data_IF_319283208575
#
_entry.id   IF_319283208575
#
_cell.length_a   1.000
_cell.length_b   1.000
_cell.length_c   1.000
_cell.angle_alpha   90.00
_cell.angle_beta   90.00
_cell.angle_gamma   90.00
#
_symmetry.space_group_name_H-M   'P 1'
#
loop_
_entity.id
_entity.type
_entity.pdbx_description
1 polymer ?
#
# COMPACT_ATOMS: atom_id res chain seq x y z
N UNK A 1 -2.34 3.76 21.62
CA UNK A 1 -1.97 1.99 22.48
C UNK A 1 -2.10 1.14 21.37
N UNK A 2 -0.34 0.50 20.96
CA UNK A 2 -0.48 -0.80 20.18
C UNK A 2 -1.45 -2.13 20.74
N UNK A 3 -2.74 -2.79 20.29
CA UNK A 3 -3.66 -3.37 20.45
C UNK A 3 -2.28 -4.40 19.64
N UNK A 4 -2.25 -5.32 20.62
CA UNK A 4 -1.21 -6.46 20.72
C UNK A 4 -1.82 -7.60 20.50
N UNK A 5 -2.44 -7.76 19.33
CA UNK A 5 -3.57 -9.04 18.83
C UNK A 5 -2.25 -10.63 19.28
N UNK A 6 -3.20 -11.39 19.68
CA UNK A 6 -2.90 -12.66 19.87
C UNK A 6 -2.60 -13.06 18.43
N UNK A 7 -2.17 -14.58 18.10
CA UNK A 7 -1.71 -15.29 17.16
C UNK A 7 -3.28 -15.36 15.88
N UNK A 8 -4.06 -15.69 17.28
CA UNK A 8 -5.66 -15.76 16.64
C UNK A 8 -6.76 -14.78 16.39
N UNK A 9 -6.06 -13.32 17.03
CA UNK A 9 -6.73 -12.19 16.69
C UNK A 9 -6.36 -12.05 15.43
N UNK A 10 -4.99 -12.51 15.02
CA UNK A 10 -4.34 -11.72 13.65
C UNK A 10 -5.20 -12.57 12.26
N UNK A 11 -5.60 -13.63 12.94
CA UNK A 11 -5.98 -14.69 12.08
C UNK A 11 -7.55 -14.46 11.66
N UNK A 12 -8.38 -13.77 12.97
CA UNK A 12 -9.54 -13.53 12.86
C UNK A 12 -9.61 -12.16 11.84
N UNK A 13 -8.63 -11.21 12.51
CA UNK A 13 -8.92 -9.92 11.23
C UNK A 13 -8.70 -10.12 10.28
N UNK A 14 -7.73 -10.74 9.39
CA UNK A 14 -7.33 -11.23 8.53
C UNK A 14 -8.64 -11.94 7.41
N UNK A 15 -9.52 -12.78 8.24
CA UNK A 15 -10.37 -13.42 7.80
C UNK A 15 -11.24 -12.39 7.75
N UNK A 16 -12.08 -11.59 7.69
CA UNK A 16 -12.48 -10.64 7.42
C UNK A 16 -12.07 -9.97 5.92
N UNK A 17 -11.07 -10.15 5.69
CA UNK A 17 -10.36 -9.87 4.23
C UNK A 17 -10.32 -10.91 3.25
N UNK A 18 -9.99 -12.24 3.82
CA UNK A 18 -9.43 -12.93 2.88
C UNK A 18 -9.83 -14.56 3.12
N UNK A 19 -10.31 -14.83 2.33
CA UNK A 19 -11.38 -16.33 2.46
C UNK A 19 -10.55 -17.33 2.21
N UNK A 20 -10.68 -18.32 3.31
CA UNK A 20 -9.51 -19.63 3.30
C UNK A 20 -8.13 -19.24 3.79
N UNK A 21 -6.92 -20.08 2.87
CA UNK A 21 -5.94 -20.30 3.24
C UNK A 21 -5.10 -19.74 4.81
N UNK A 22 -5.94 -20.82 5.25
CA UNK A 22 -5.78 -21.03 7.07
C UNK A 22 -4.42 -20.78 7.54
N UNK A 23 -3.43 -21.67 6.57
CA UNK A 23 -2.35 -22.06 6.73
C UNK A 23 -1.37 -21.11 6.74
N UNK A 24 -1.32 -20.32 5.37
CA UNK A 24 -0.75 -19.14 5.35
C UNK A 24 -0.91 -17.55 6.62
N UNK A 25 -2.46 -17.42 6.61
CA UNK A 25 -2.73 -16.71 7.52
C UNK A 25 -2.10 -16.98 9.37
N UNK A 26 -1.86 -18.04 9.68
CA UNK A 26 -1.52 -18.90 10.92
C UNK A 26 -0.22 -18.92 10.97
N UNK A 27 0.94 -18.84 9.47
CA UNK A 27 2.24 -18.42 9.75
C UNK A 27 2.61 -17.12 9.76
N UNK A 28 1.60 -16.62 9.17
CA UNK A 28 2.01 -14.70 9.03
C UNK A 28 1.84 -13.95 10.43
N UNK A 29 0.81 -14.48 10.59
CA UNK A 29 0.66 -14.26 12.19
C UNK A 29 1.44 -14.27 13.44
N UNK A 30 1.82 -15.68 13.11
CA UNK A 30 2.59 -16.01 14.28
C UNK A 30 4.24 -15.29 14.09
N UNK A 31 4.57 -15.12 12.81
CA UNK A 31 5.46 -14.42 12.48
C UNK A 31 5.34 -12.93 12.83
N UNK A 32 4.26 -12.34 12.96
CA UNK A 32 3.90 -10.84 13.12
C UNK A 32 3.50 -11.01 14.94
N UNK A 33 3.28 -12.10 15.70
CA UNK A 33 3.72 -12.22 16.85
C UNK A 33 4.91 -12.71 17.39
N UNK A 34 6.01 -13.49 16.96
CA UNK A 34 7.36 -13.24 17.12
C UNK A 34 8.16 -12.29 17.29
N UNK A 35 7.58 -11.20 16.27
CA UNK A 35 8.52 -10.03 16.22
C UNK A 35 7.95 -9.38 17.84
N UNK A 36 6.81 -9.45 17.84
CA UNK A 36 6.34 -8.51 19.23
C UNK A 36 7.03 -9.00 20.65
N UNK A 37 7.01 -10.71 20.54
CA UNK A 37 7.74 -11.09 21.98
C UNK A 37 9.29 -11.07 21.92
N UNK A 38 9.63 -10.73 20.38
CA UNK A 38 11.40 -10.41 20.85
C UNK A 38 11.54 -8.88 21.22
N UNK A 39 10.69 -8.12 20.95
CA UNK A 39 10.75 -6.83 21.52
C UNK A 39 10.65 -7.13 23.49
N UNK A 40 10.33 -7.94 23.31
CA UNK A 40 9.99 -8.26 25.09
C UNK A 40 10.82 -8.91 26.20
N UNK A 41 12.06 -9.54 25.38
CA UNK A 41 13.31 -10.59 25.51
C UNK A 41 14.45 -9.33 25.87
N UNK A 42 14.94 -9.66 26.70
CA UNK A 42 16.37 -8.90 27.19
C UNK A 42 17.28 -8.68 25.63
N UNK A 43 18.33 -7.20 25.67
CA UNK A 43 18.32 -7.08 24.83
C UNK A 43 19.63 -7.65 24.39
N UNK A 44 20.42 -8.43 25.25
CA UNK A 44 21.53 -9.46 24.86
C UNK A 44 20.66 -10.77 23.72
N UNK A 45 19.39 -11.39 24.53
CA UNK A 45 19.06 -12.19 23.28
C UNK A 45 17.67 -11.69 22.44
N UNK A 46 17.66 -10.46 22.17
CA UNK A 46 17.17 -9.94 20.99
C UNK A 46 17.71 -9.53 19.93
N UNK A 47 19.11 -9.40 20.27
CA UNK A 47 19.95 -9.09 18.79
C UNK A 47 20.33 -10.69 17.42
N UNK A 48 20.09 -11.45 19.18
CA UNK A 48 20.45 -13.15 17.94
C UNK A 48 19.00 -13.60 17.57
N UNK A 49 17.95 -12.76 17.85
CA UNK A 49 16.26 -13.36 17.48
C UNK A 49 16.06 -13.06 16.07
N UNK A 50 16.22 -13.58 15.20
CA UNK A 50 16.13 -12.93 13.80
C UNK A 50 14.59 -13.74 13.38
N UNK A 51 14.34 -12.61 12.52
CA UNK A 51 12.63 -12.97 11.75
C UNK A 51 12.79 -14.43 10.88
N UNK A 52 11.46 -15.55 10.95
CA UNK A 52 11.61 -16.44 10.32
C UNK A 52 10.91 -16.15 8.90
N UNK A 53 11.64 -15.60 7.80
CA UNK A 53 11.19 -15.05 6.77
C UNK A 53 10.12 -16.67 6.24
N UNK A 54 9.52 -15.52 5.14
CA UNK A 54 8.57 -16.78 4.92
C UNK A 54 8.20 -17.31 3.05
N UNK A 55 8.46 -18.12 2.57
CA UNK A 55 8.30 -18.26 1.36
C UNK A 55 6.56 -19.10 1.15
N UNK A 56 5.87 -17.94 0.37
CA UNK A 56 4.24 -17.99 0.18
C UNK A 56 4.34 -19.05 -1.34
N UNK A 57 3.61 -19.77 -1.62
CA UNK A 57 3.80 -20.33 -2.62
C UNK A 57 2.38 -20.97 -3.32
N UNK A 58 2.10 -21.00 -4.17
CA UNK A 58 0.43 -20.70 -5.10
C UNK A 58 -0.34 -20.17 -6.04
N UNK A 59 -1.01 -20.56 -6.75
CA UNK A 59 -1.46 -19.97 -7.56
C UNK A 59 -1.45 -18.29 -7.91
N UNK A 60 -1.46 -17.43 -9.18
CA UNK A 60 -1.84 -16.58 -8.78
C UNK A 60 -3.06 -15.95 -8.47
N UNK A 61 -3.52 -14.87 -7.64
CA UNK A 61 -5.06 -14.11 -7.13
C UNK A 61 -5.57 -14.71 -6.03
N UNK A 62 -4.94 -15.87 -5.66
CA UNK A 62 -5.55 -16.55 -4.39
C UNK A 62 -4.90 -15.91 -2.89
N UNK A 63 -4.45 -14.22 -2.86
CA UNK A 63 -4.21 -13.59 -1.86
C UNK A 63 -3.20 -13.52 -1.15
N UNK A 64 -2.08 -14.08 -2.00
CA UNK A 64 -0.62 -14.03 -1.55
C UNK A 64 -0.39 -12.90 -1.06
N UNK A 65 -0.25 -11.50 -1.74
CA UNK A 65 0.05 -10.38 -1.74
C UNK A 65 -1.07 -9.08 -0.66
N UNK A 66 -2.28 -9.91 -0.58
CA UNK A 66 -2.95 -9.33 0.51
C UNK A 66 -2.94 -9.75 2.23
N UNK A 67 -2.33 -10.62 1.79
CA UNK A 67 -2.41 -11.44 3.48
C UNK A 67 -0.86 -10.64 3.67
N UNK A 68 0.15 -10.43 3.08
CA UNK A 68 0.91 -9.42 3.72
C UNK A 68 0.56 -8.45 3.61
N UNK A 69 0.04 -7.48 2.81
CA UNK A 69 -0.54 -6.07 2.76
C UNK A 69 -1.67 -5.78 4.40
N UNK A 70 -2.23 -7.30 4.30
CA UNK A 70 -3.30 -6.41 5.40
C UNK A 70 -2.41 -6.66 6.82
N UNK A 71 -1.37 -7.75 7.22
CA UNK A 71 -0.41 -8.19 8.00
C UNK A 71 0.27 -7.04 8.14
N UNK A 72 0.70 -5.89 7.23
CA UNK A 72 1.63 -4.86 7.79
C UNK A 72 0.72 -3.81 8.27
N UNK A 73 -0.28 -3.90 7.94
CA UNK A 73 -1.62 -2.72 8.04
C UNK A 73 -1.81 -3.07 9.84
N UNK A 74 -1.77 -4.14 9.73
CA UNK A 74 -2.76 -4.27 11.28
C UNK A 74 -1.19 -4.47 12.08
N UNK A 75 0.00 -4.44 11.92
CA UNK A 75 1.03 -4.20 12.44
C UNK A 75 1.52 -3.04 12.77
N UNK A 76 0.68 -1.70 11.82
CA UNK A 76 1.54 -0.57 11.33
C UNK A 76 2.83 -0.47 11.45
N UNK A 77 3.37 -1.66 10.78
CA UNK A 77 4.68 -1.41 10.27
C UNK A 77 4.76 -0.73 8.79
N UNK A 78 6.22 -0.20 8.70
CA UNK A 78 6.60 -0.70 7.34
C UNK A 78 6.43 -1.18 6.16
N UNK A 79 5.87 -0.94 4.93
CA UNK A 79 5.42 -2.07 4.02
C UNK A 79 6.09 -1.93 2.71
N UNK A 80 6.50 -2.43 1.98
CA UNK A 80 7.14 -2.37 0.94
C UNK A 80 6.49 -3.90 0.01
N UNK A 81 5.86 -4.03 -1.20
CA UNK A 81 5.58 -4.47 -2.23
C UNK A 81 6.84 -4.29 -3.57
N UNK A 82 7.65 -5.29 -3.89
CA UNK A 82 8.31 -5.47 -5.19
C UNK A 82 8.64 -6.70 -5.83
N UNK A 83 8.67 -6.32 -7.08
CA UNK A 83 8.29 -7.96 -8.17
C UNK A 83 10.03 -8.19 -8.28
N UNK A 84 10.40 -9.35 -8.40
CA UNK A 84 11.86 -10.20 -8.59
C UNK A 84 12.23 -9.51 -9.47
N UNK A 85 11.17 -10.08 -10.56
CA UNK A 85 11.84 -9.41 -12.28
C UNK A 85 12.32 -8.01 -12.47
N UNK A 86 12.28 -6.89 -11.18
CA UNK A 86 12.17 -5.19 -11.45
C UNK A 86 13.93 -5.29 -11.37
N UNK A 87 14.56 -6.90 -10.47
CA UNK A 87 15.65 -6.60 -10.46
C UNK A 87 16.57 -7.00 -11.60
N UNK A 88 17.81 -6.28 -11.74
CA UNK A 88 19.22 -7.09 -12.61
C UNK A 88 20.28 -6.80 -11.76
N UNK A 89 21.21 -8.07 -11.94
CA UNK A 89 22.32 -7.97 -11.35
C UNK A 89 23.39 -7.17 -11.58
N UNK A 90 24.38 -6.97 -10.36
CA UNK A 90 25.13 -5.54 -10.17
C UNK A 90 25.98 -5.70 -10.74
N UNK A 91 25.78 -4.31 -12.21
CA UNK A 91 26.53 -3.86 -13.04
C UNK A 91 25.95 -4.33 -14.50
N UNK A 92 24.69 -4.35 -14.17
CA UNK A 92 23.92 -4.51 -15.48
C UNK A 92 23.18 -3.15 -15.51
N UNK A 93 22.34 -2.83 -16.39
CA UNK A 93 21.34 -2.05 -16.70
C UNK A 93 19.97 -1.86 -16.04
N UNK A 94 19.74 -1.37 -15.08
CA UNK A 94 18.52 -1.95 -14.40
C UNK A 94 18.58 -1.80 -12.93
N UNK A 95 17.62 -1.87 -11.71
CA UNK A 95 17.35 -1.50 -10.43
C UNK A 95 18.09 -2.28 -9.18
N UNK A 96 19.02 -1.86 -8.87
CA UNK A 96 19.65 -2.74 -7.63
C UNK A 96 18.48 -2.94 -6.66
N UNK A 97 18.96 -4.04 -5.84
CA UNK A 97 18.11 -5.13 -4.65
C UNK A 97 18.14 -3.85 -3.32
N UNK A 98 19.35 -3.23 -3.47
CA UNK A 98 19.24 -2.55 -2.33
C UNK A 98 18.18 -1.20 -2.18
N UNK A 99 17.59 -0.91 -3.45
CA UNK A 99 16.69 0.19 -3.39
C UNK A 99 15.09 -0.18 -2.96
N UNK A 100 15.28 -1.71 -2.82
CA UNK A 100 14.11 -2.18 -1.59
C UNK A 100 14.30 -1.33 -0.42
N UNK A 101 15.37 -1.22 0.22
CA UNK A 101 15.26 -0.66 1.67
C UNK A 101 15.08 0.57 1.59
N UNK A 102 15.77 1.08 0.91
CA UNK A 102 15.95 2.96 0.13
C UNK A 102 14.19 3.45 -0.18
N UNK A 103 13.38 2.71 -0.68
CA UNK A 103 11.59 2.71 -0.62
C UNK A 103 11.02 2.27 0.65
N UNK A 104 11.66 1.39 1.19
CA UNK A 104 11.33 0.85 2.73
C UNK A 104 11.20 2.00 3.49
N UNK A 105 12.41 2.95 3.51
CA UNK A 105 12.57 3.98 4.52
C UNK A 105 11.81 5.28 4.09
N UNK A 106 11.51 5.82 2.71
CA UNK A 106 10.79 6.70 2.07
C UNK A 106 9.07 6.75 2.88
N UNK A 107 8.84 5.20 2.77
CA UNK A 107 7.26 4.74 3.20
C UNK A 107 7.18 4.95 4.37
N UNK A 108 8.30 4.43 5.27
CA UNK A 108 8.52 4.90 6.80
C UNK A 108 8.49 6.10 7.19
N UNK A 109 8.87 6.81 6.34
CA UNK A 109 9.32 8.33 6.88
C UNK A 109 7.82 9.10 7.05
N UNK A 110 7.16 8.77 5.40
CA UNK A 110 5.63 9.17 5.45
C UNK A 110 4.74 8.19 6.43
N UNK A 111 4.64 7.52 6.75
CA UNK A 111 4.15 6.65 8.15
C UNK A 111 4.03 6.93 9.16
N UNK A 112 5.28 7.39 9.63
CA UNK A 112 6.26 7.73 10.79
C UNK A 112 4.91 9.51 10.85
N UNK A 113 5.38 10.41 9.93
CA UNK A 113 5.13 11.15 9.68
C UNK A 113 4.09 12.30 10.12
N UNK A 114 3.00 11.18 9.32
CA UNK A 114 1.52 10.96 9.16
C UNK A 114 0.90 10.62 10.62
N UNK A 115 1.41 9.64 11.24
CA UNK A 115 1.38 9.49 13.14
C UNK A 115 1.72 10.36 13.91
N UNK A 116 2.88 11.07 13.66
CA UNK A 116 3.27 12.30 14.66
C UNK A 116 2.36 13.72 14.39
N UNK A 117 1.80 13.49 12.90
CA UNK A 117 0.72 14.13 13.14
C UNK A 117 -0.15 14.13 13.81
N UNK A 118 -0.96 13.12 13.87
CA UNK A 118 -2.00 12.91 14.77
C UNK A 118 -2.23 13.09 15.83
N UNK A 119 -0.97 12.73 16.21
CA UNK A 119 -0.15 13.33 17.78
C UNK A 119 -0.36 14.21 18.31
N UNK A 120 0.26 15.10 17.70
CA UNK A 120 -0.03 16.75 17.59
C UNK A 120 -1.21 17.14 17.07
N UNK A 121 -2.16 16.78 16.66
CA UNK A 121 -3.18 17.32 15.71
C UNK A 121 -3.84 18.43 16.65
N UNK A 122 -4.34 17.94 17.77
CA UNK A 122 -5.03 18.88 18.72
C UNK A 122 -4.58 20.43 19.03
N UNK A 123 -3.06 20.14 19.07
CA UNK A 123 -2.28 21.31 19.41
C UNK A 123 -2.12 22.29 17.99
N UNK A 124 -2.06 21.50 17.08
CA UNK A 124 -1.87 22.28 16.00
C UNK A 124 -3.71 22.60 15.62
N UNK A 125 -4.54 22.44 16.19
CA UNK A 125 -5.86 22.74 15.90
C UNK A 125 -6.13 24.34 16.36
N UNK A 126 -5.61 24.01 17.78
CA UNK A 126 -5.61 25.20 18.70
C UNK A 126 -5.08 26.13 18.07
N UNK A 127 -3.83 25.95 17.72
CA UNK A 127 -2.75 27.15 16.86
C UNK A 127 -3.40 27.71 15.79
N UNK A 128 -3.85 26.95 15.37
CA UNK A 128 -4.66 26.99 13.73
C UNK A 128 -5.98 27.95 13.64
N UNK A 129 -6.56 27.02 14.99
CA UNK A 129 -7.75 28.29 15.64
C UNK A 129 -7.40 29.98 16.07
N UNK A 130 -6.43 29.88 16.52
CA UNK A 130 -5.54 31.24 16.74
C UNK A 130 -5.29 32.17 15.97
N UNK A 131 -4.82 31.56 14.50
CA UNK A 131 -4.40 32.50 13.14
C UNK A 131 -4.97 32.43 12.72
N UNK A 132 -6.53 31.91 12.70
CA UNK A 132 -7.49 32.07 11.52
C UNK A 132 -8.21 33.37 12.70
N UNK A 133 -8.51 33.37 13.49
CA UNK A 133 -9.06 34.65 14.36
C UNK A 133 -8.21 35.55 14.50
N UNK A 134 -6.64 35.17 14.40
CA UNK A 134 -5.84 36.78 14.56
C UNK A 134 -6.12 37.09 12.92
N UNK A 135 -5.95 36.61 11.82
CA UNK A 135 -6.63 36.96 10.55
C UNK A 135 -8.00 37.67 10.13
N UNK A 136 -8.79 37.52 11.07
CA UNK A 136 -10.07 37.93 11.17
C UNK A 136 -10.69 39.12 12.39
N UNK A 137 -9.61 39.47 12.71
CA UNK A 137 -9.95 40.34 14.02
C UNK A 137 -8.92 41.36 14.31
N UNK A 138 -7.65 40.87 13.87
CA UNK A 138 -6.24 41.42 14.00
C UNK A 138 -5.92 40.67 14.83
N UNK A 139 -4.46 40.53 14.91
CA UNK A 139 -3.92 40.56 16.39
C UNK A 139 -3.78 41.36 17.80
N UNK A 140 -4.50 42.50 17.78
CA UNK A 140 -4.83 43.39 18.75
C UNK A 140 -6.06 43.71 19.44
N UNK A 141 -6.83 42.31 18.56
CA UNK A 141 -8.47 42.78 19.43
C UNK A 141 -8.61 42.11 20.68
N UNK A 142 -9.87 42.43 21.51
CA UNK A 142 -9.67 42.23 23.12
C UNK A 142 -10.28 40.54 22.75
N UNK A 143 -9.95 40.71 23.82
CA UNK A 143 -10.46 38.92 24.51
C UNK A 143 -12.01 38.43 24.27
N UNK A 144 -12.77 39.31 24.45
CA UNK A 144 -14.17 39.13 24.31
C UNK A 144 -14.46 38.97 22.82
N UNK A 145 -13.61 40.26 21.98
CA UNK A 145 -14.22 39.60 20.22
C UNK A 145 -13.13 38.56 20.43
N UNK A 146 -12.41 38.30 20.33
CA UNK A 146 -11.84 36.54 19.81
C UNK A 146 -12.81 35.25 20.61
N UNK A 147 -13.13 35.61 21.52
CA UNK A 147 -14.79 34.58 22.23
C UNK A 147 -14.93 34.02 21.08
N UNK A 148 -15.82 35.27 20.92
CA UNK A 148 -16.90 35.71 19.97
C UNK A 148 -16.89 35.09 19.03
N UNK A 149 -15.61 35.30 18.00
CA UNK A 149 -15.63 34.89 16.64
C UNK A 149 -15.13 33.11 16.45
N UNK A 150 -14.37 33.06 17.87
CA UNK A 150 -14.10 31.83 18.12
C UNK A 150 -15.70 30.85 18.27
N UNK A 151 -16.60 31.28 18.66
CA UNK A 151 -17.72 30.58 19.00
C UNK A 151 -18.38 30.12 17.36
N UNK A 152 -18.62 31.95 16.57
CA UNK A 152 -18.87 32.01 15.22
C UNK A 152 -17.91 30.74 14.20
N UNK A 153 -16.53 30.63 14.76
CA UNK A 153 -15.39 29.59 14.08
C UNK A 153 -16.33 28.17 14.06
N UNK A 154 -16.74 28.39 15.30
CA UNK A 154 -16.81 26.88 15.77
C UNK A 154 -18.28 26.07 15.07
N UNK A 155 -19.29 26.80 14.97
CA UNK A 155 -20.55 26.92 14.56
C UNK A 155 -20.41 27.24 13.66
N UNK A 156 -19.75 26.96 12.69
CA UNK A 156 -19.54 26.75 10.99
C UNK A 156 -20.09 28.25 10.37
N UNK A 157 -20.65 29.69 11.12
CA UNK A 157 -21.14 31.13 10.75
C UNK A 157 -19.57 31.48 9.64
N UNK A 158 -18.72 30.89 9.45
CA UNK A 158 -18.26 31.99 9.15
C UNK A 158 -17.19 31.35 7.97
N UNK A 159 -17.64 30.12 7.52
CA UNK A 159 -17.09 28.92 6.56
C UNK A 159 -16.23 29.64 5.58
N UNK A 160 -17.45 30.53 4.90
CA UNK A 160 -17.59 31.38 3.54
C UNK A 160 -16.59 32.35 3.66
N UNK A 161 -16.25 33.11 4.69
CA UNK A 161 -15.87 34.15 4.88
C UNK A 161 -14.52 34.41 3.82
N UNK A 162 -13.99 34.60 3.28
CA UNK A 162 -12.35 34.74 2.84
C UNK A 162 -11.54 35.68 3.84
N UNK A 163 -10.65 35.10 4.36
CA UNK A 163 -9.35 36.01 4.96
C UNK A 163 -8.09 35.90 4.36
N UNK A 164 -6.99 36.39 4.88
CA UNK A 164 -5.77 36.79 3.86
C UNK A 164 -4.98 35.84 5.14
N UNK A 165 -4.29 35.01 4.54
CA UNK A 165 -3.32 34.26 5.19
C UNK A 165 -1.99 34.21 5.16
N UNK A 166 -0.71 34.32 6.03
CA UNK A 166 0.25 34.09 5.53
C UNK A 166 0.70 32.30 5.58
N UNK A 167 1.22 31.48 4.43
CA UNK A 167 1.22 30.33 4.05
C UNK A 167 3.04 30.13 3.59
N UNK A 168 3.44 29.25 4.56
CA UNK A 168 4.89 29.01 3.70
C UNK A 168 4.99 28.26 2.51
N UNK A 169 5.12 28.77 1.29
CA UNK A 169 5.26 27.38 0.70
C UNK A 169 6.58 26.62 0.61
N UNK A 170 5.96 25.31 1.19
CA UNK A 170 6.64 23.97 0.72
C UNK A 170 7.28 24.28 -0.57
N UNK A 171 8.86 23.92 -0.60
CA UNK A 171 9.20 23.90 -1.88
C UNK A 171 8.47 22.66 -2.79
N UNK A 172 7.53 22.78 -3.42
CA UNK A 172 7.50 21.44 -4.41
C UNK A 172 8.56 21.17 -5.13
N UNK A 173 9.30 19.93 -4.84
CA UNK A 173 10.07 19.49 -5.46
C UNK A 173 10.48 18.90 -6.83
N UNK A 174 8.91 19.52 -7.43
CA UNK A 174 9.01 19.40 -8.58
C UNK A 174 9.84 20.25 -9.43
N UNK A 175 10.87 20.46 -9.76
CA UNK A 175 12.18 21.08 -10.08
C UNK A 175 12.08 19.66 -11.32
N UNK A 176 12.15 19.92 -12.49
CA UNK A 176 11.80 18.70 -13.78
C UNK A 176 13.48 18.96 -13.60
N UNK A 177 13.90 17.83 -13.28
CA UNK A 177 14.91 17.07 -13.46
C UNK A 177 15.58 16.20 -14.80
N UNK A 178 16.06 17.56 -15.95
CA UNK A 178 16.55 17.09 -16.90
C UNK A 178 17.89 16.09 -16.93
N UNK A 179 17.66 15.10 -17.06
CA UNK A 179 18.70 13.85 -17.36
C UNK A 179 19.44 14.16 -18.67
N UNK A 180 20.65 14.64 -18.13
CA UNK A 180 21.79 14.74 -19.53
C UNK A 180 21.81 13.31 -19.76
N UNK A 181 21.83 12.73 -21.43
CA UNK A 181 21.94 12.21 -22.24
C UNK A 181 23.48 11.45 -21.55
N UNK A 182 24.09 10.14 -21.02
CA UNK A 182 25.59 10.14 -21.18
C UNK A 182 26.58 10.63 -20.00
N UNK A 183 26.16 10.37 -19.17
CA UNK A 183 26.30 11.05 -17.13
C UNK A 183 25.26 10.44 -16.19
N UNK A 184 25.42 8.97 -16.53
CA UNK A 184 24.98 8.14 -15.02
C UNK A 184 24.85 8.64 -13.83
N UNK A 185 24.40 9.56 -12.95
CA UNK A 185 24.32 9.89 -11.57
C UNK A 185 24.79 11.81 -11.53
N UNK A 186 24.51 12.52 -12.47
CA UNK A 186 25.04 13.80 -12.57
C UNK A 186 23.94 14.64 -12.85
N UNK A 187 23.32 14.50 -11.73
CA UNK A 187 21.62 15.22 -10.92
C UNK A 187 22.52 16.64 -11.03
N UNK A 188 22.45 17.54 -12.18
CA UNK A 188 22.28 19.19 -11.85
C UNK A 188 20.83 19.45 -11.57
N UNK A 189 20.65 20.37 -10.34
CA UNK A 189 20.03 20.37 -9.62
C UNK A 189 20.23 22.09 -10.22
N UNK A 190 19.54 22.50 -11.00
CA UNK A 190 19.73 24.10 -11.18
C UNK A 190 19.12 24.78 -9.89
N UNK A 191 20.63 25.27 -9.19
CA UNK A 191 20.62 26.44 -8.15
C UNK A 191 19.70 27.34 -8.36
N UNK A 192 18.78 27.72 -7.84
CA UNK A 192 18.35 29.26 -8.48
C UNK A 192 19.25 30.11 -7.51
N UNK A 193 19.45 31.33 -8.26
CA UNK A 193 20.13 32.25 -8.19
C UNK A 193 19.95 32.81 -6.63
N UNK A 194 18.59 32.75 -6.18
CA UNK A 194 18.06 33.43 -4.78
C UNK A 194 18.96 32.14 -3.84
N UNK A 195 19.60 30.85 -4.18
CA UNK A 195 20.20 30.04 -2.99
C UNK A 195 21.84 30.26 -3.20
N UNK A 196 22.38 30.77 -4.18
CA UNK A 196 23.66 31.10 -3.83
C UNK A 196 23.56 32.33 -3.58
N UNK A 197 22.66 33.48 -3.66
CA UNK A 197 22.58 34.70 -2.47
C UNK A 197 22.35 34.92 -1.16
N UNK A 198 22.95 33.47 -0.49
CA UNK A 198 22.52 33.50 0.88
C UNK A 198 20.99 33.49 1.76
N UNK A 199 20.29 34.09 0.99
CA UNK A 199 19.41 34.09 1.31
C UNK A 199 18.07 32.85 2.13
N UNK A 200 18.27 32.60 3.26
CA UNK A 200 17.15 31.46 3.80
C UNK A 200 15.82 32.45 4.28
N UNK A 201 15.27 33.00 3.07
CA UNK A 201 14.33 33.52 3.02
C UNK A 201 13.73 32.60 2.77
N UNK A 202 12.35 32.03 3.61
CA UNK A 202 11.49 31.26 4.06
C UNK A 202 10.43 32.05 3.28
N UNK A 203 9.96 31.57 1.60
CA UNK A 203 9.12 32.70 1.03
C UNK A 203 7.73 32.15 2.17
N UNK A 204 7.37 33.01 2.63
CA UNK A 204 6.18 33.20 3.17
C UNK A 204 4.98 33.93 2.02
N UNK A 205 3.86 33.42 1.61
CA UNK A 205 2.88 34.28 0.68
C UNK A 205 2.16 34.39 1.21
N UNK A 206 1.24 35.53 0.75
CA UNK A 206 -0.21 35.73 1.39
C UNK A 206 -0.90 35.37 0.43
N UNK A 207 -2.39 34.44 0.81
CA UNK A 207 -2.83 33.82 -0.32
C UNK A 207 -4.37 34.31 0.59
N UNK A 208 -5.18 34.41 -0.30
CA UNK A 208 -6.35 34.71 -0.70
C UNK A 208 -7.07 33.43 -0.01
N UNK A 209 -8.13 33.23 0.37
CA UNK A 209 -8.80 31.50 0.56
C UNK A 209 -10.11 32.15 1.61
N UNK A 210 -11.17 30.93 1.92
CA UNK A 210 -12.22 30.71 2.46
C UNK A 210 -11.69 30.19 4.21
N UNK A 211 -12.21 30.53 4.85
CA UNK A 211 -12.10 30.12 6.31
C UNK A 211 -11.97 29.08 6.73
N UNK A 212 -12.78 28.17 5.95
CA UNK A 212 -12.65 26.77 5.45
C UNK A 212 -11.81 25.94 4.99
N UNK A 213 -11.28 26.61 4.43
CA UNK A 213 -10.35 26.02 3.19
C UNK A 213 -8.83 26.40 3.91
N UNK A 214 -8.49 27.19 4.75
CA UNK A 214 -7.43 28.53 5.68
C UNK A 214 -7.22 27.35 6.70
N UNK A 215 -8.31 26.55 7.16
CA UNK A 215 -8.21 25.94 8.53
C UNK A 215 -7.07 24.63 8.27
N UNK A 216 -8.03 23.76 7.02
CA UNK A 216 -7.07 23.16 6.30
C UNK A 216 -5.40 22.97 6.51
N UNK A 217 -5.09 24.26 5.85
CA UNK A 217 -3.90 24.42 5.59
C UNK A 217 -2.71 24.74 6.51
N UNK A 218 -3.37 25.61 7.25
CA UNK A 218 -2.76 26.08 8.69
C UNK A 218 -2.84 24.82 9.44
N UNK A 219 -3.39 24.06 9.99
CA UNK A 219 -3.64 22.85 10.87
C UNK A 219 -2.53 21.57 10.01
N UNK A 220 -2.33 21.70 8.80
CA UNK A 220 -1.15 20.94 8.12
C UNK A 220 0.07 21.87 8.77
N UNK A 221 0.37 23.11 8.35
CA UNK A 221 1.70 23.83 8.79
C UNK A 221 1.91 23.84 9.97
N UNK A 222 0.85 23.97 11.17
CA UNK A 222 1.19 24.20 12.81
C UNK A 222 1.83 22.78 12.71
N UNK A 223 1.06 21.80 12.08
CA UNK A 223 1.58 20.35 12.51
C UNK A 223 2.89 20.14 11.98
N UNK A 224 3.41 20.49 11.38
CA UNK A 224 4.46 20.23 10.49
C UNK A 224 5.72 21.18 10.94
N UNK A 225 5.40 22.34 11.76
CA UNK A 225 6.54 23.00 12.65
C UNK A 225 6.61 22.36 14.08
N UNK A 226 5.49 21.72 14.83
CA UNK A 226 5.54 20.86 15.88
C UNK A 226 6.49 19.81 15.87
N UNK A 227 6.70 19.17 14.58
CA UNK A 227 7.18 18.14 14.59
C UNK A 227 8.73 18.41 13.66
N UNK A 228 9.50 17.65 14.86
CA UNK A 228 10.93 17.91 14.44
C UNK A 228 11.27 17.00 13.61
N UNK A 229 12.10 17.15 12.12
CA UNK A 229 12.16 16.07 11.06
C UNK A 229 13.50 14.99 11.73
N UNK A 230 14.08 15.43 12.05
CA UNK A 230 15.33 14.33 12.72
C UNK A 230 14.70 13.88 13.50
N UNK A 231 13.70 13.81 14.38
CA UNK A 231 12.83 12.89 15.24
C UNK A 231 11.87 11.68 14.02
N UNK A 232 11.49 12.25 12.98
CA UNK A 232 10.29 11.69 12.04
C UNK A 232 11.78 10.73 11.71
N UNK A 233 12.90 11.14 11.13
CA UNK A 233 13.99 10.30 10.07
C UNK A 233 14.47 8.66 10.99
N UNK A 234 14.67 9.83 12.41
CA UNK A 234 15.11 8.46 13.02
C UNK A 234 14.46 7.34 13.66
N UNK A 235 13.54 7.48 14.20
CA UNK A 235 11.88 6.67 14.25
C UNK A 235 11.38 6.17 13.26
N UNK A 236 11.78 6.76 11.95
CA UNK A 236 11.10 5.75 10.80
C UNK A 236 11.81 4.82 10.23
N UNK A 237 13.51 5.22 10.48
CA UNK A 237 14.83 4.29 10.87
C UNK A 237 14.66 3.23 11.73
N UNK A 238 14.44 3.31 12.77
CA UNK A 238 14.45 2.20 13.78
C UNK A 238 12.78 1.54 13.45
N UNK A 239 11.69 2.21 12.87
CA UNK A 239 10.59 1.51 12.72
C UNK A 239 10.92 0.35 11.35
N UNK A 240 11.92 0.81 10.30
CA UNK A 240 12.32 0.16 9.44
C UNK A 240 13.18 -1.25 9.73
N UNK A 241 13.72 -0.85 10.67
CA UNK A 241 14.88 -2.00 11.23
C UNK A 241 14.60 -2.78 11.49
N UNK A 242 13.46 -2.59 12.75
CA UNK A 242 12.38 -3.33 13.63
C UNK A 242 11.40 -4.05 13.14
N UNK A 243 10.89 -3.51 12.65
CA UNK A 243 9.18 -4.08 12.01
C UNK A 243 9.09 -3.62 10.65
N UNK A 244 10.56 -3.35 9.94
CA UNK A 244 9.57 -3.53 8.59
C UNK A 244 9.85 -4.72 7.84
N UNK A 245 8.97 -4.72 7.09
CA UNK A 245 8.03 -5.85 5.91
C UNK A 245 8.19 -5.52 4.40
N UNK A 246 9.33 -6.37 3.93
CA UNK A 246 9.43 -6.63 2.46
C UNK A 246 8.32 -7.91 1.93
N UNK A 247 7.74 -7.62 0.91
CA UNK A 247 7.03 -8.75 0.28
C UNK A 247 7.78 -8.77 -1.13
N UNK A 248 8.10 -9.64 -1.57
CA UNK A 248 9.21 -9.56 -3.16
C UNK A 248 7.99 -10.77 -3.75
N UNK A 249 7.11 -10.56 -5.02
CA UNK A 249 6.57 -11.40 -5.62
C UNK A 249 7.08 -11.78 -6.57
N UNK A 250 6.34 -12.71 -7.71
CA UNK A 250 6.88 -13.42 -8.71
C UNK A 250 9.01 -14.01 -8.35
N UNK A 251 8.91 -14.68 -7.45
CA UNK A 251 10.20 -15.10 -6.89
C UNK A 251 10.76 -16.33 -7.45
N UNK A 252 9.57 -17.12 -8.11
CA UNK A 252 9.65 -18.10 -9.20
C UNK A 252 10.44 -18.03 -10.32
N UNK A 253 10.23 -16.14 -10.71
CA UNK A 253 10.88 -16.03 -11.93
C UNK A 253 12.29 -15.98 -11.74
N UNK A 254 13.06 -15.58 -10.82
CA UNK A 254 14.24 -15.89 -10.82
C UNK A 254 15.04 -17.37 -10.27
N UNK A 255 14.19 -17.87 -10.35
CA UNK A 255 14.59 -19.60 -10.25
C UNK A 255 15.27 -20.23 -11.65
N UNK A 256 15.89 -21.01 -11.24
CA UNK A 256 16.21 -21.34 -12.57
C UNK A 256 17.93 -21.34 -13.69
N UNK A 257 18.61 -22.31 -13.78
CA UNK A 257 19.67 -22.00 -14.59
C UNK A 257 19.03 -21.15 -15.99
N UNK A 258 19.66 -20.33 -16.33
CA UNK A 258 19.44 -19.86 -18.05
C UNK A 258 20.15 -20.91 -18.76
N UNK A 259 19.50 -21.58 -19.46
CA UNK A 259 19.59 -22.68 -20.50
C UNK A 259 20.10 -22.13 -21.98
N UNK A 260 20.19 -20.46 -21.49
CA UNK A 260 20.01 -20.14 -23.14
C UNK A 260 21.62 -19.25 -23.48
N UNK A 261 21.82 -19.59 -24.60
CA UNK A 261 23.14 -19.13 -24.79
C UNK A 261 23.66 -17.34 -24.99
N UNK A 262 21.91 -16.27 -24.47
CA UNK A 262 22.26 -14.93 -24.31
C UNK A 262 22.45 -14.37 -23.15
N UNK A 263 23.48 -13.35 -22.91
CA UNK A 263 23.55 -13.02 -22.07
C UNK A 263 22.75 -12.03 -21.14
N UNK A 264 21.24 -12.47 -20.83
CA UNK A 264 20.25 -11.89 -20.35
C UNK A 264 20.89 -12.13 -18.39
N UNK A 265 20.16 -10.85 -18.05
CA UNK A 265 20.60 -10.46 -16.84
C UNK A 265 20.37 -12.39 -15.97
N UNK A 266 21.69 -12.59 -15.86
CA UNK A 266 21.61 -14.07 -14.84
C UNK A 266 20.58 -14.14 -13.04
N UNK A 267 19.17 -14.28 -13.56
CA UNK A 267 18.56 -14.80 -12.46
C UNK A 267 19.29 -15.21 -11.36
N UNK A 268 20.14 -16.08 -11.38
CA UNK A 268 20.75 -16.34 -10.21
C UNK A 268 21.86 -15.71 -9.56
N UNK A 269 22.58 -14.59 -10.62
CA UNK A 269 22.85 -12.97 -9.57
C UNK A 269 22.16 -12.56 -8.99
N UNK A 270 20.36 -12.08 -9.40
CA UNK A 270 19.63 -11.34 -8.67
C UNK A 270 19.43 -12.26 -7.36
N UNK A 271 18.81 -14.06 -7.43
CA UNK A 271 19.34 -14.71 -6.19
C UNK A 271 20.58 -14.07 -5.28
N UNK A 272 21.83 -14.13 -5.34
CA UNK A 272 23.13 -13.98 -5.12
C UNK A 272 22.76 -12.22 -4.39
N UNK A 273 22.11 -11.50 -5.13
CA UNK A 273 22.17 -9.96 -4.84
C UNK A 273 21.05 -10.05 -3.72
N UNK A 274 20.37 -10.74 -3.83
CA UNK A 274 19.19 -10.68 -2.29
C UNK A 274 19.45 -11.53 -1.36
N UNK A 275 20.22 -12.21 -1.55
CA UNK A 275 20.75 -13.00 0.30
C UNK A 275 21.29 -11.87 1.09
N UNK A 276 22.39 -11.15 0.47
CA UNK A 276 23.02 -10.43 1.82
C UNK A 276 22.01 -9.66 2.36
N UNK A 277 20.73 -9.09 1.34
CA UNK A 277 19.57 -8.48 2.28
C UNK A 277 18.98 -9.22 3.34
N UNK A 278 18.36 -10.58 2.79
CA UNK A 278 18.06 -11.19 3.81
C UNK A 278 18.22 -11.90 5.11
N UNK A 279 19.57 -12.06 4.61
CA UNK A 279 20.75 -12.39 5.28
C UNK A 279 20.99 -11.52 6.83
N UNK A 280 21.02 -9.81 6.18
CA UNK A 280 21.46 -8.97 7.76
C UNK A 280 22.32 -8.60 6.57
N UNK A 281 22.10 -7.54 6.23
CA UNK A 281 23.33 -6.30 5.89
C UNK A 281 23.12 -4.90 6.32
N UNK A 282 23.52 -3.94 6.24
CA UNK A 282 23.38 -2.20 6.18
C UNK A 282 23.74 -1.89 5.13
N UNK A 283 22.57 -1.46 4.34
CA UNK A 283 22.66 -0.51 3.55
C UNK A 283 21.91 1.26 3.57
N UNK A 284 23.11 1.66 3.01
CA UNK A 284 23.07 2.90 2.66
C UNK A 284 22.30 3.72 2.18
N UNK A 285 21.72 4.77 2.86
CA UNK A 285 20.37 5.33 2.03
C UNK A 285 21.02 6.84 2.37
N UNK A 286 19.82 7.68 2.27
CA UNK A 286 20.07 9.23 1.90
C UNK A 286 19.73 9.64 3.93
N UNK A 287 19.25 9.04 4.29
CA UNK A 287 19.33 9.25 5.49
C UNK A 287 19.58 8.54 6.72
N UNK A 288 21.02 7.77 5.98
CA UNK A 288 22.15 7.38 6.92
C UNK A 288 21.82 5.43 6.72
N UNK A 289 22.55 4.93 7.45
CA UNK A 289 22.83 3.17 7.97
C UNK A 289 21.51 2.98 7.76
N UNK A 290 21.09 1.65 7.44
CA UNK A 290 19.56 1.35 7.80
C UNK A 290 20.15 -0.65 8.00
N UNK A 291 20.22 -1.42 8.93
CA UNK A 291 20.43 -2.92 9.39
C UNK A 291 19.20 -3.45 8.95
N UNK A 292 19.59 -4.75 7.78
CA UNK A 292 18.34 -5.24 7.32
C UNK A 292 17.77 -6.87 8.42
N UNK A 293 18.32 -6.64 9.41
CA UNK A 293 18.69 -8.41 10.07
C UNK A 293 17.30 -8.81 10.65
N UNK A 294 16.61 -7.30 11.13
CA UNK A 294 15.63 -7.72 11.59
C UNK A 294 14.25 -7.08 10.69
N UNK A 295 14.86 -7.16 9.39
CA UNK A 295 13.31 -6.98 8.54
C UNK A 295 12.35 -8.28 8.16
N UNK A 296 11.23 -8.35 8.31
CA UNK A 296 10.68 -9.72 7.67
C UNK A 296 10.53 -9.73 6.04
N UNK A 297 10.99 -10.54 5.51
CA UNK A 297 11.07 -11.16 4.16
C UNK A 297 9.93 -12.19 4.18
N UNK A 298 9.21 -11.82 3.40
CA UNK A 298 7.72 -12.74 2.36
C UNK A 298 8.37 -12.59 0.96
N UNK A 299 8.77 -13.71 0.56
CA UNK A 299 9.06 -14.00 -0.79
C UNK A 299 7.30 -14.48 -1.35
N UNK A 300 6.93 -14.87 -2.65
CA UNK A 300 5.90 -15.46 -3.32
C UNK A 300 6.12 -15.52 -4.84
N UNK A 301 5.63 -16.73 -5.17
CA UNK A 301 5.61 -17.06 -6.28
C UNK A 301 4.49 -18.22 -6.19
N UNK A 302 4.18 -18.37 -7.84
CA UNK A 302 3.37 -19.41 -8.44
C UNK A 302 3.96 -20.29 -8.72
N UNK A 303 4.86 -21.11 -8.58
CA UNK A 303 5.78 -21.97 -8.94
C UNK A 303 5.39 -23.15 -9.56
N UNK A 304 4.75 -22.81 -10.49
CA UNK A 304 4.16 -23.58 -11.47
C UNK A 304 5.47 -24.52 -12.64
N UNK A 305 6.43 -23.98 -13.13
CA UNK A 305 7.41 -24.31 -13.71
C UNK A 305 8.90 -24.46 -12.94
N UNK A 306 8.89 -23.60 -12.24
CA UNK A 306 10.33 -23.62 -11.17
C UNK A 306 10.21 -24.13 -10.11
N UNK A 307 10.63 -24.91 -9.63
CA UNK A 307 10.12 -25.58 -7.79
C UNK A 307 11.25 -24.58 -6.83
N UNK A 308 10.70 -24.66 -5.41
CA UNK A 308 11.35 -24.03 -4.67
C UNK A 308 12.97 -24.53 -4.47
N UNK A 309 12.65 -25.98 -4.30
CA UNK A 309 14.00 -26.39 -4.77
C UNK A 309 15.12 -25.80 -5.81
N UNK A 310 14.74 -24.78 -6.76
CA UNK A 310 15.50 -24.12 -8.06
C UNK A 310 16.03 -23.25 -7.17
N UNK A 311 15.87 -22.68 -6.24
CA UNK A 311 16.68 -21.55 -5.17
C UNK A 311 17.52 -22.18 -5.28
N UNK A 312 18.58 -20.96 -4.68
CA UNK A 312 20.03 -21.19 -3.81
C UNK A 312 19.90 -21.86 -2.93
N UNK A 313 20.69 -22.91 -2.63
CA UNK A 313 20.71 -23.48 -1.27
C UNK A 313 20.85 -22.74 0.16
N UNK A 314 21.72 -21.44 0.20
CA UNK A 314 21.32 -20.40 1.01
C UNK A 314 20.56 -19.92 1.38
N UNK A 315 19.72 -19.22 -0.24
CA UNK A 315 18.30 -18.59 0.31
C UNK A 315 17.04 -19.94 0.70
N UNK A 316 16.84 -21.21 0.18
CA UNK A 316 16.23 -21.86 0.85
C UNK A 316 16.29 -22.16 2.48
N UNK A 317 17.58 -22.12 2.79
CA UNK A 317 18.26 -22.13 4.36
C UNK A 317 17.34 -20.84 5.58
N UNK A 318 17.28 -19.56 4.43
CA UNK A 318 16.98 -18.68 5.08
C UNK A 318 15.34 -17.92 4.79
N UNK A 319 14.38 -18.62 3.91
CA UNK A 319 13.06 -18.98 3.97
C UNK A 319 12.34 -20.05 4.27
N UNK A 320 12.57 -20.05 5.78
CA UNK A 320 12.23 -21.57 6.50
C UNK A 320 11.06 -21.73 6.69
N UNK A 321 9.88 -20.50 6.72
CA UNK A 321 8.67 -20.88 6.47
C UNK A 321 8.09 -20.91 5.46
N UNK A 322 7.59 -22.42 4.74
CA UNK A 322 7.07 -22.70 3.27
C UNK A 322 5.46 -22.38 3.87
N UNK A 323 4.72 -21.88 2.88
CA UNK A 323 3.34 -22.11 3.18
C UNK A 323 2.79 -22.03 1.55
N UNK A 324 1.64 -23.20 1.46
CA UNK A 324 1.53 -23.32 0.05
C UNK A 324 -0.37 -22.90 0.09
N UNK A 325 -0.41 -21.88 -0.53
CA UNK A 325 -1.77 -21.53 -0.58
C UNK A 325 -2.31 -22.32 -1.54
N UNK A 326 -3.84 -23.04 -1.65
CA UNK A 326 -4.64 -23.88 -2.23
C UNK A 326 -5.54 -23.15 -3.65
N UNK A 327 -5.70 -23.34 -4.65
CA UNK A 327 -6.57 -22.54 -5.55
C UNK A 327 -7.99 -22.43 -4.85
N UNK A 328 -8.66 -21.08 -5.58
CA UNK A 328 -9.82 -21.05 -4.45
C UNK A 328 -10.64 -22.05 -5.56
N UNK A 329 -11.67 -22.35 -4.78
CA UNK A 329 -13.21 -23.38 -5.12
C UNK A 329 -14.54 -22.29 -5.77
N UNK A 330 -14.89 -22.88 -6.19
CA UNK A 330 -16.24 -22.09 -5.98
C UNK A 330 -17.06 -21.84 -5.31
N UNK A 331 -16.80 -22.34 -4.31
CA UNK A 331 -17.49 -22.21 -2.42
C UNK A 331 -16.29 -20.62 -2.11
N UNK A 332 -15.22 -20.70 -2.44
CA UNK A 332 -14.57 -19.38 -2.40
C UNK A 332 -14.69 -18.17 -2.99
N UNK A 333 -14.97 -18.70 -3.92
CA UNK A 333 -15.72 -17.52 -5.05
C UNK A 333 -17.04 -16.64 -4.63
N UNK A 334 -17.82 -17.99 -4.22
CA UNK A 334 -18.85 -16.98 -3.81
C UNK A 334 -18.47 -16.02 -2.34
N UNK A 335 -17.77 -16.88 -1.38
CA UNK A 335 -17.43 -15.92 -0.18
C UNK A 335 -16.35 -14.75 -0.22
N UNK A 336 -15.92 -14.70 -1.34
CA UNK A 336 -15.14 -13.42 -1.71
C UNK A 336 -16.07 -12.59 -2.12
N UNK A 337 -16.92 -12.43 -2.71
CA UNK A 337 -18.07 -11.47 -3.55
C UNK A 337 -19.46 -11.18 -2.04
N UNK A 338 -19.32 -12.25 -1.08
CA UNK A 338 -20.20 -12.19 0.19
C UNK A 338 -19.82 -11.39 1.23
N UNK A 339 -18.62 -12.28 1.76
CA UNK A 339 -18.10 -12.23 3.26
C UNK A 339 -17.14 -10.94 3.18
N UNK A 340 -16.47 -10.72 3.02
CA UNK A 340 -15.76 -9.67 3.26
C UNK A 340 -15.81 -7.81 3.29
N UNK A 341 -15.59 -7.46 4.55
CA UNK A 341 -16.20 -5.82 4.60
C UNK A 341 -16.32 -5.38 3.38
N UNK A 342 -15.42 -5.42 2.73
CA UNK A 342 -15.18 -4.39 0.99
C UNK A 342 -15.87 -5.50 0.07
N UNK A 343 -16.26 -6.34 -0.23
CA UNK A 343 -16.51 -7.19 -0.42
C UNK A 343 -16.97 -6.58 -2.56
N UNK A 344 -16.83 -7.03 -3.26
CA UNK A 344 -16.94 -6.52 -4.97
C UNK A 344 -18.44 -6.27 -4.78
N UNK A 345 -19.41 -6.92 -4.93
CA UNK A 345 -21.00 -6.76 -4.97
C UNK A 345 -21.07 -5.17 -3.81
N UNK A 346 -20.44 -5.22 -3.02
CA UNK A 346 -20.82 -4.07 -2.18
C UNK A 346 -19.86 -2.72 -2.70
N UNK A 347 -18.90 -3.10 -3.50
CA UNK A 347 -17.97 -1.91 -4.14
C UNK A 347 -18.93 -0.92 -5.26
N UNK A 348 -19.50 -2.14 -6.21
CA UNK A 348 -20.29 -1.98 -7.34
C UNK A 348 -21.55 -1.04 -6.83
N UNK A 349 -22.26 -1.90 -5.85
CA UNK A 349 -23.82 -1.06 -5.22
C UNK A 349 -23.16 0.37 -4.72
N UNK A 350 -22.30 0.76 -4.08
CA UNK A 350 -22.31 1.89 -3.47
C UNK A 350 -21.73 2.85 -4.38
N UNK A 351 -20.65 2.46 -5.52
CA UNK A 351 -20.55 3.62 -6.54
C UNK A 351 -21.73 3.63 -7.69
N UNK A 352 -22.75 2.85 -8.04
CA UNK A 352 -23.70 2.78 -8.84
C UNK A 352 -24.85 3.96 -7.97
N UNK A 353 -24.69 3.78 -6.49
CA UNK A 353 -25.53 4.85 -5.56
C UNK A 353 -25.12 6.66 -5.86
N UNK A 354 -23.53 6.74 -6.19
CA UNK A 354 -22.52 7.75 -6.26
C UNK A 354 -23.84 8.42 -7.65
N UNK A 355 -24.51 7.70 -8.71
CA UNK A 355 -25.29 8.46 -9.63
C UNK A 355 -26.91 8.42 -8.94
N UNK A 356 -26.92 8.13 -7.33
CA UNK A 356 -28.86 7.82 -7.91
C UNK A 356 -29.27 6.34 -8.07
N UNK A 357 -28.46 5.64 -8.54
CA UNK A 357 -28.64 4.37 -9.32
C UNK A 357 -28.76 3.28 -8.42
N UNK A 358 -29.44 2.97 -7.92
CA UNK A 358 -29.73 1.40 -7.15
C UNK A 358 -29.69 0.14 -7.85
N UNK A 359 -28.31 -0.58 -7.87
CA UNK A 359 -27.95 -1.24 -8.22
C UNK A 359 -27.79 -3.17 -6.92
N UNK A 360 -28.77 -4.17 -7.47
CA UNK A 360 -29.04 -4.95 -6.80
C UNK A 360 -28.66 -6.59 -7.35
N UNK A 361 -28.48 -7.45 -6.27
CA UNK A 361 -28.00 -8.64 -6.72
C UNK A 361 -28.92 -9.46 -6.34
N UNK A 362 -29.26 -10.74 -6.88
CA UNK A 362 -30.04 -12.22 -6.62
C UNK A 362 -28.59 -13.11 -5.70
N UNK A 363 -29.35 -13.46 -5.00
CA UNK A 363 -28.14 -14.64 -4.09
C UNK A 363 -27.70 -15.98 -5.21
N UNK A 364 -28.77 -16.06 -6.02
CA UNK A 364 -28.65 -16.74 -6.90
C UNK A 364 -27.84 -16.25 -8.15
N UNK A 365 -27.86 -15.34 -8.61
CA UNK A 365 -26.72 -14.60 -9.80
C UNK A 365 -25.63 -14.47 -9.37
N UNK A 366 -25.26 -14.21 -8.09
CA UNK A 366 -23.73 -14.19 -7.01
C UNK A 366 -23.14 -15.38 -7.04
N UNK A 367 -24.11 -16.39 -7.02
CA UNK A 367 -23.92 -18.31 -7.06
C UNK A 367 -23.38 -18.41 -8.36
N UNK A 368 -24.15 -17.74 -9.54
CA UNK A 368 -23.58 -18.48 -10.35
C UNK A 368 -22.40 -17.39 -11.27
N UNK A 369 -22.42 -16.07 -10.96
CA UNK A 369 -21.08 -15.31 -11.06
C UNK A 369 -19.82 -16.50 -10.59
N UNK A 370 -19.69 -17.05 -9.42
CA UNK A 370 -18.86 -17.68 -9.05
C UNK A 370 -18.76 -18.84 -9.47
N UNK A 371 -19.89 -19.61 -9.69
CA UNK A 371 -19.14 -20.90 -10.57
C UNK A 371 -18.74 -20.22 -11.82
N UNK A 372 -19.26 -19.40 -12.90
CA UNK A 372 -18.70 -19.22 -13.88
C UNK A 372 -17.02 -18.60 -13.78
N UNK A 373 -16.88 -17.84 -12.54
CA UNK A 373 -15.42 -17.75 -12.43
C UNK A 373 -14.78 -18.61 -11.98
N UNK A 374 -15.27 -20.10 -11.34
CA UNK A 374 -14.54 -21.02 -11.67
C UNK A 374 -14.05 -22.21 -12.60
N UNK A 375 -14.76 -22.04 -13.39
CA UNK A 375 -15.65 -22.61 -14.83
C UNK A 375 -14.44 -21.99 -15.21
N UNK A 376 -14.19 -20.92 -15.63
CA UNK A 376 -13.18 -20.13 -16.82
C UNK A 376 -11.98 -20.13 -16.07
N UNK A 377 -11.55 -20.45 -14.73
CA UNK A 377 -10.23 -20.76 -14.38
C UNK A 377 -9.81 -21.90 -14.51
N UNK A 378 -10.57 -23.10 -14.41
CA UNK A 378 -10.18 -24.41 -14.75
C UNK A 378 -9.67 -24.38 -16.25
N UNK A 379 -10.67 -24.01 -17.36
CA UNK A 379 -10.33 -24.21 -18.78
C UNK A 379 -9.62 -22.95 -19.56
N UNK A 380 -9.47 -22.03 -18.63
CA UNK A 380 -8.39 -21.03 -19.38
C UNK A 380 -6.88 -20.56 -18.76
N UNK A 381 -6.90 -19.62 -18.32
CA UNK A 381 -5.45 -19.30 -17.10
C UNK A 381 -6.25 -18.97 -15.91
N UNK A 382 -5.37 -20.14 -14.67
CA UNK A 382 -6.18 -19.77 -13.37
C UNK A 382 -5.17 -18.30 -12.77
N UNK A 383 -6.28 -17.51 -12.89
CA UNK A 383 -5.87 -15.99 -12.26
C UNK A 383 -6.77 -15.69 -11.12
N UNK A 384 -7.36 -16.83 -10.51
CA UNK A 384 -7.61 -16.61 -9.06
C UNK A 384 -9.00 -15.83 -8.97
N UNK A 385 -8.85 -14.93 -7.89
CA UNK A 385 -10.04 -13.90 -7.72
C UNK A 385 -10.05 -12.87 -8.51
N UNK A 386 -9.00 -12.49 -9.38
CA UNK A 386 -8.84 -11.51 -10.61
C UNK A 386 -10.04 -11.70 -11.79
N UNK A 387 -10.51 -12.80 -11.75
CA UNK A 387 -11.50 -13.20 -12.53
C UNK A 387 -12.66 -12.65 -12.74
N UNK A 388 -13.18 -12.56 -10.93
CA UNK A 388 -14.42 -11.82 -10.53
C UNK A 388 -14.82 -10.61 -11.18
N UNK A 389 -13.50 -9.90 -10.86
CA UNK A 389 -13.05 -8.03 -11.33
C UNK A 389 -13.60 -8.31 -12.91
N UNK A 390 -13.27 -9.26 -13.85
CA UNK A 390 -13.22 -9.22 -15.22
C UNK A 390 -14.67 -9.61 -15.56
N UNK A 391 -15.39 -10.31 -14.91
CA UNK A 391 -16.86 -10.96 -14.91
C UNK A 391 -17.69 -9.90 -14.78
N UNK A 392 -17.05 -9.13 -13.26
CA UNK A 392 -18.25 -7.96 -13.18
C UNK A 392 -18.07 -6.98 -13.95
N UNK A 393 -16.81 -6.32 -14.44
CA UNK A 393 -16.86 -5.20 -15.46
C UNK A 393 -17.74 -5.84 -16.34
N UNK A 394 -17.92 -6.52 -17.11
CA UNK A 394 -18.42 -7.41 -18.46
C UNK A 394 -19.69 -7.05 -17.83
N UNK A 395 -20.11 -7.89 -16.47
CA UNK A 395 -21.64 -8.18 -16.57
C UNK A 395 -22.22 -6.55 -16.23
N UNK A 396 -21.40 -5.54 -15.62
CA UNK A 396 -22.14 -4.20 -15.21
C UNK A 396 -21.73 -3.57 -16.56
N UNK A 397 -21.05 -3.58 -17.07
CA UNK A 397 -20.60 -2.12 -18.83
C UNK A 397 -21.52 -1.32 -19.07
N UNK A 398 -22.95 -2.05 -19.73
CA UNK A 398 -24.05 -1.11 -20.12
C UNK A 398 -24.62 -0.91 -18.70
N UNK A 399 -24.41 -1.07 -17.28
CA UNK A 399 -25.62 0.03 -16.42
C UNK A 399 -24.07 0.96 -15.88
N UNK A 400 -23.44 0.66 -15.82
CA UNK A 400 -22.16 1.54 -15.97
C UNK A 400 -22.00 2.89 -16.44
N UNK A 401 -22.39 2.51 -17.83
CA UNK A 401 -22.05 3.27 -19.23
C UNK A 401 -23.88 4.50 -19.30
N UNK A 402 -24.81 3.67 -18.08
CA UNK A 402 -26.18 4.42 -18.57
C UNK A 402 -26.73 4.59 -17.22
N UNK A 403 -25.83 4.41 -15.67
CA UNK A 403 -26.33 4.90 -14.76
C UNK A 403 -26.17 6.60 -14.17
N UNK A 404 -25.71 7.23 -14.60
CA UNK A 404 -25.69 8.64 -15.11
C UNK A 404 -27.27 9.45 -15.03
N UNK A 405 -27.50 8.24 -17.00
CA UNK A 405 -29.11 9.10 -17.08
C UNK A 405 -29.94 8.76 -16.53
N UNK A 406 -29.67 7.52 -15.35
CA UNK A 406 -30.88 6.89 -15.13
C UNK A 406 -30.99 6.77 -13.62
N UNK A 407 -30.90 8.33 -13.40
CA UNK A 407 -31.01 8.19 -11.66
C UNK A 407 -32.59 7.97 -11.32
N UNK A 408 -32.90 7.66 -9.85
CA UNK A 408 -33.35 7.55 -9.60
C UNK A 408 -34.36 6.12 -9.86
N UNK A 409 -33.56 5.08 -10.84
CA UNK A 409 -34.00 3.51 -11.20
C UNK A 409 -32.78 2.79 -10.33
N UNK A 410 -33.74 1.68 -10.39
CA UNK A 410 -32.95 0.38 -9.68
C UNK A 410 -33.03 -0.68 -11.27
N UNK A 411 -31.57 -1.36 -10.83
CA UNK A 411 -31.79 -2.86 -11.59
C UNK A 411 -31.45 -3.88 -10.94
N UNK A 412 -31.97 -4.91 -10.88
CA UNK A 412 -31.08 -6.62 -10.22
C UNK A 412 -30.46 -7.27 -11.49
N UNK A 413 -29.87 -7.52 -10.66
CA UNK A 413 -29.10 -8.37 -11.83
C UNK A 413 -29.59 -10.08 -10.78
N UNK A 414 -29.72 -10.62 -12.07
CA UNK A 414 -30.94 -12.14 -12.10
C UNK A 414 -29.55 -12.98 -12.72
N UNK A 415 -30.13 -14.28 -12.62
CA UNK A 415 -29.10 -15.20 -13.32
C UNK A 415 -28.90 -15.18 -14.76
N UNK A 416 -30.48 -14.78 -14.95
CA UNK A 416 -30.48 -14.96 -16.87
C UNK A 416 -29.99 -13.71 -17.08
N UNK A 417 -29.53 -12.35 -16.39
CA UNK A 417 -28.75 -11.66 -16.84
C UNK A 417 -27.22 -11.41 -16.83
N UNK A 418 -26.85 -12.74 -15.99
CA UNK A 418 -25.69 -13.33 -15.95
C UNK A 418 -25.38 -14.07 -17.28
N UNK A 419 -26.34 -15.11 -17.70
CA UNK A 419 -25.91 -15.77 -18.90
C UNK A 419 -25.93 -14.90 -20.20
N UNK A 420 -27.10 -14.12 -20.57
CA UNK A 420 -26.97 -13.04 -21.18
C UNK A 420 -25.70 -11.91 -21.55
N UNK A 421 -25.23 -11.76 -20.58
CA UNK A 421 -24.31 -10.87 -20.96
C UNK A 421 -22.78 -11.84 -20.49
N UNK A 422 -22.44 -12.45 -19.77
CA UNK A 422 -21.33 -13.34 -19.89
C UNK A 422 -21.09 -14.49 -19.68
N UNK A 423 -22.47 -15.33 -19.67
CA UNK A 423 -22.48 -16.92 -20.75
C UNK A 423 -21.33 -17.23 -22.19
N UNK A 424 -21.80 -16.34 -22.70
CA UNK A 424 -21.20 -16.29 -24.19
C UNK A 424 -19.66 -16.42 -23.54
N UNK A 425 -18.86 -15.66 -22.94
CA UNK A 425 -17.63 -15.77 -22.41
C UNK A 425 -17.47 -17.13 -21.89
N UNK A 426 -17.84 -17.73 -21.33
CA UNK A 426 -17.80 -19.89 -21.10
C UNK A 426 -17.77 -20.23 -21.81
N UNK A 427 -18.51 -19.90 -22.91
CA UNK A 427 -18.83 -20.68 -24.39
C UNK A 427 -18.09 -20.81 -25.43
N UNK A 428 -16.90 -19.59 -25.39
CA UNK A 428 -15.85 -19.20 -26.41
C UNK A 428 -14.64 -19.38 -25.88
N UNK A 429 -13.53 -20.32 -26.26
CA UNK A 429 -12.55 -20.37 -26.20
C UNK A 429 -11.43 -19.41 -26.58
N UNK A 430 -12.31 -17.97 -26.47
CA UNK A 430 -11.69 -17.23 -27.18
C UNK A 430 -11.09 -15.66 -25.92
N UNK A 431 -11.31 -15.81 -24.97
CA UNK A 431 -11.12 -15.27 -23.88
C UNK A 431 -10.17 -14.36 -23.86
N UNK A 432 -9.05 -14.65 -25.16
CA UNK A 432 -8.01 -13.90 -25.14
C UNK A 432 -7.64 -12.92 -25.69
N UNK A 433 -9.12 -12.46 -26.36
CA UNK A 433 -9.19 -11.06 -26.65
C UNK A 433 -9.74 -10.39 -25.80
N UNK A 434 -10.15 -10.31 -24.50
CA UNK A 434 -10.60 -9.53 -23.09
C UNK A 434 -9.67 -9.46 -21.99
N UNK A 435 -8.58 -10.10 -22.31
CA UNK A 435 -7.82 -10.13 -20.82
C UNK A 435 -6.55 -9.66 -21.69
N UNK A 436 -5.94 -8.44 -20.78
CA UNK A 436 -5.14 -8.19 -21.22
C UNK A 436 -4.09 -8.13 -20.20
#
# INVERSE_FOLDING_TARGET
MSMFFSPREIVSELDRHIIGQDEAKRAVAVALRNRWRRQQIPALLREEVVPKNILMIGPTGVGKTEIARRLAKLAQAPFIKTEATKFTEIGYVGRDVESIIRDLVENAIVMTRDKMRKDVHIKADAAAEKRVIDALVGENASDETRQKFKKMLRDGALDDREIEIEVRETPNNSVPTFDIPGMPGAQMGMISLSDLLGGKGMNIRKKKMTVKDSYRVLIDEESDKMIEQDKVVSAAVAAVENNGIVFIDEFDKICGRSEGKNPDVSREGVQRDLLPLIEGTTVPTKHGLVKTDHILFIASGAFHVAKPSDLLPELQGRLPIRVELKPLTRQDFYRILTEPEANLILQYKELMKTENFALEFEDDAIREIAALAAEVNESVENIGARRLHTILEKLLEDVSFTAAERQGESETITVQTVHEKVGVLAEKSDLSKFIL
#
